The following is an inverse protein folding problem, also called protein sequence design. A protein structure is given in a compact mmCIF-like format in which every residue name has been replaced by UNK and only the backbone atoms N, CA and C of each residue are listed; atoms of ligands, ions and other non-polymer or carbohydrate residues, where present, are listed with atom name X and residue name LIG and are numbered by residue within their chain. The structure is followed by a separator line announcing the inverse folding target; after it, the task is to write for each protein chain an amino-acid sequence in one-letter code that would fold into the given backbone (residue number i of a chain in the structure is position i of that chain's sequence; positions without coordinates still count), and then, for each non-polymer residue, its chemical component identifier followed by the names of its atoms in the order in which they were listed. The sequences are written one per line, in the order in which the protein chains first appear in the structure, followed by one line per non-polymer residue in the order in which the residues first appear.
data_IF_604328295709
#
_entry.id   IF_604328295709
#
_cell.length_a   1.000
_cell.length_b   1.000
_cell.length_c   1.000
_cell.angle_alpha   90.00
_cell.angle_beta   90.00
_cell.angle_gamma   90.00
#
_symmetry.space_group_name_H-M   'P 1'
#
loop_
_entity.id
_entity.type
_entity.pdbx_description
1 polymer ?
#
# COMPACT_ATOMS: atom_id res chain seq x y z
N UNK A 1 -6.88 64.59 14.48
CA UNK A 1 -5.72 64.25 15.28
C UNK A 1 -6.06 63.56 16.23
N UNK A 2 -5.78 62.27 16.42
CA UNK A 2 -5.74 61.06 17.97
C UNK A 2 -4.12 60.48 17.82
N UNK A 3 -3.95 61.29 18.79
CA UNK A 3 -2.24 60.81 19.28
C UNK A 3 -2.58 59.54 20.00
N UNK A 4 -1.91 58.26 19.63
CA UNK A 4 -1.69 56.92 20.31
C UNK A 4 -0.93 57.19 21.35
N UNK A 5 -1.58 56.89 22.41
CA UNK A 5 -0.69 56.23 23.60
C UNK A 5 -0.49 55.16 23.91
N UNK A 6 1.30 55.04 23.44
CA UNK A 6 1.56 54.07 24.36
C UNK A 6 1.65 53.55 25.49
N UNK A 7 0.95 52.00 26.04
CA UNK A 7 1.06 52.12 27.24
C UNK A 7 2.87 51.77 27.76
N UNK A 8 3.43 52.34 28.75
CA UNK A 8 4.55 52.07 29.64
C UNK A 8 4.22 50.83 30.64
N UNK A 9 5.35 50.30 30.10
CA UNK A 9 5.91 48.73 30.88
C UNK A 9 5.97 49.83 31.99
N UNK A 10 5.39 49.31 32.96
CA UNK A 10 5.53 49.55 35.08
C UNK A 10 6.80 48.65 35.25
N UNK A 11 7.98 48.82 35.92
CA UNK A 11 9.16 48.33 36.53
C UNK A 11 8.12 46.97 37.09
N UNK A 12 7.14 47.20 37.95
CA UNK A 12 6.30 46.30 38.73
C UNK A 12 5.88 45.09 37.17
N UNK A 13 5.52 45.08 36.31
CA UNK A 13 4.79 44.17 35.28
C UNK A 13 6.23 43.43 34.81
N UNK A 14 7.37 44.01 34.44
CA UNK A 14 8.71 43.42 34.40
C UNK A 14 8.89 42.45 35.57
N UNK A 15 8.97 42.88 36.81
CA UNK A 15 9.47 42.33 38.03
C UNK A 15 8.48 40.52 38.23
N UNK A 16 6.70 41.22 38.24
CA UNK A 16 5.89 39.71 37.52
C UNK A 16 6.13 38.71 36.68
N UNK A 17 6.57 39.50 35.37
CA UNK A 17 6.99 38.42 34.19
C UNK A 17 7.94 37.73 34.26
N UNK A 18 9.22 38.54 35.26
CA UNK A 18 10.45 37.64 35.58
C UNK A 18 9.84 36.60 36.66
N UNK A 19 9.34 36.80 37.52
CA UNK A 19 8.76 35.89 38.73
C UNK A 19 8.05 34.49 38.12
N UNK A 20 6.85 35.00 37.06
CA UNK A 20 6.10 33.86 36.06
C UNK A 20 7.24 33.14 35.26
N UNK A 21 8.56 33.85 34.35
CA UNK A 21 9.26 33.39 33.65
C UNK A 21 10.02 32.14 34.18
N UNK A 22 10.90 32.67 35.67
CA UNK A 22 11.53 31.66 36.53
C UNK A 22 10.50 30.43 37.50
N UNK A 23 9.22 30.62 37.77
CA UNK A 23 8.55 29.58 38.09
C UNK A 23 8.07 28.23 36.25
N UNK A 24 7.75 28.89 35.52
CA UNK A 24 7.82 28.16 34.51
C UNK A 24 9.30 28.01 34.28
N UNK A 25 10.28 28.54 34.22
CA UNK A 25 11.65 27.19 34.01
C UNK A 25 11.56 26.32 35.31
N UNK A 26 11.81 26.46 36.29
CA UNK A 26 11.48 25.79 37.40
C UNK A 26 10.32 24.54 37.50
N UNK A 27 9.37 24.82 36.73
CA UNK A 27 8.35 23.43 36.27
C UNK A 27 9.12 22.80 35.53
N UNK A 28 9.56 23.42 33.85
CA UNK A 28 9.88 22.81 32.64
C UNK A 28 11.41 21.96 33.60
N UNK A 29 11.93 22.66 34.18
CA UNK A 29 13.49 21.48 34.93
C UNK A 29 12.90 20.51 35.80
N UNK A 30 11.23 20.40 36.26
CA UNK A 30 11.02 19.79 37.20
C UNK A 30 10.65 18.48 36.22
N UNK A 31 9.47 18.67 35.42
CA UNK A 31 9.98 17.95 33.98
C UNK A 31 10.22 17.12 33.34
N UNK A 32 11.41 17.78 33.20
CA UNK A 32 13.14 17.86 32.52
C UNK A 32 13.55 16.20 33.21
N UNK A 33 13.52 16.36 34.64
CA UNK A 33 14.15 16.16 35.53
C UNK A 33 13.13 14.67 35.98
N UNK A 34 11.90 14.35 35.69
CA UNK A 34 10.76 13.31 35.50
C UNK A 34 11.02 12.73 34.76
N UNK A 35 11.26 13.05 33.61
CA UNK A 35 11.66 12.39 32.08
C UNK A 35 12.71 11.93 32.49
N UNK A 36 13.93 12.23 32.68
CA UNK A 36 15.22 11.38 32.85
C UNK A 36 15.41 10.43 33.91
N UNK A 37 13.85 10.57 34.95
CA UNK A 37 13.88 9.83 35.75
C UNK A 37 12.79 8.06 34.91
N UNK A 38 11.82 9.04 34.33
CA UNK A 38 11.70 7.66 33.80
C UNK A 38 11.98 7.14 32.97
N UNK A 39 13.08 7.52 31.76
CA UNK A 39 14.06 6.87 30.66
C UNK A 39 15.21 6.01 31.90
N UNK A 40 15.38 6.54 33.26
CA UNK A 40 16.10 5.68 33.53
C UNK A 40 15.74 4.32 34.61
N UNK A 41 14.42 4.77 34.85
CA UNK A 41 13.84 3.35 35.33
C UNK A 41 13.10 2.39 34.53
N UNK A 42 12.95 3.05 32.86
CA UNK A 42 12.79 2.45 31.58
C UNK A 42 13.69 1.85 31.25
N UNK A 43 14.80 1.96 31.44
CA UNK A 43 16.39 1.43 31.19
C UNK A 43 16.42 0.19 31.90
N UNK A 44 15.88 -0.21 33.08
CA UNK A 44 16.05 -1.24 34.43
C UNK A 44 15.14 -2.54 34.54
N UNK A 45 14.17 -2.09 32.95
CA UNK A 45 13.10 -3.55 33.07
C UNK A 45 13.70 -3.73 31.90
N UNK A 46 13.96 -3.67 30.31
CA UNK A 46 14.20 -4.61 29.27
C UNK A 46 15.60 -4.85 28.73
N UNK A 47 15.86 -6.24 29.02
CA UNK A 47 17.14 -6.93 28.26
C UNK A 47 16.50 -6.82 27.14
N UNK A 48 17.50 -5.26 26.35
CA UNK A 48 17.37 -5.35 24.83
C UNK A 48 18.27 -4.11 24.28
N UNK A 49 19.21 -4.36 24.14
CA UNK A 49 20.03 -2.86 23.94
C UNK A 49 19.74 -2.98 22.60
N UNK A 50 18.78 -3.81 21.83
CA UNK A 50 18.73 -3.48 20.54
C UNK A 50 17.81 -2.91 19.80
N UNK A 51 17.29 -2.13 20.54
CA UNK A 51 15.97 -1.13 20.65
C UNK A 51 16.04 0.44 21.06
N UNK A 52 17.28 0.62 20.55
CA UNK A 52 17.17 1.97 21.21
C UNK A 52 16.63 2.97 19.95
N UNK A 53 15.65 3.89 20.15
CA UNK A 53 14.74 5.00 19.62
C UNK A 53 15.18 5.05 18.37
N UNK A 54 16.39 5.50 18.31
CA UNK A 54 17.26 6.07 16.92
C UNK A 54 16.99 3.79 16.04
N UNK A 55 17.94 3.29 16.65
CA UNK A 55 17.43 1.95 16.06
C UNK A 55 16.11 1.47 14.99
N UNK A 56 15.59 1.45 15.77
CA UNK A 56 14.01 1.54 15.28
C UNK A 56 13.71 2.63 14.24
N UNK A 57 14.04 3.63 14.70
CA UNK A 57 13.30 4.07 13.59
C UNK A 57 14.18 4.28 12.32
N UNK A 58 15.61 3.93 12.12
CA UNK A 58 16.51 3.59 10.68
C UNK A 58 15.85 2.09 10.52
N UNK A 59 15.58 1.25 11.07
CA UNK A 59 14.75 -0.12 10.65
C UNK A 59 13.61 0.50 9.84
N UNK A 60 13.22 1.48 10.48
CA UNK A 60 11.46 2.11 9.84
C UNK A 60 11.34 2.79 8.65
N UNK A 61 12.84 3.31 8.77
CA UNK A 61 12.96 4.21 6.98
C UNK A 61 13.52 3.35 6.23
N UNK A 62 14.27 2.13 6.90
CA UNK A 62 14.38 0.91 5.63
C UNK A 62 13.03 -0.06 5.36
N UNK A 63 12.14 0.24 5.83
CA UNK A 63 10.80 -0.43 5.60
C UNK A 63 10.27 0.59 4.60
N UNK A 64 9.88 0.88 5.24
CA UNK A 64 9.21 2.45 4.26
C UNK A 64 10.13 2.49 2.95
N UNK A 65 11.42 2.55 2.67
CA UNK A 65 12.05 2.79 1.67
C UNK A 65 12.10 1.51 0.51
N UNK A 66 11.14 0.54 1.29
CA UNK A 66 11.50 -1.18 0.55
C UNK A 66 10.22 -0.97 -0.41
N UNK A 67 10.06 -1.79 -1.70
CA UNK A 67 9.06 -1.81 -2.66
C UNK A 67 8.79 -3.25 -2.70
N UNK A 68 7.34 -3.77 -2.75
CA UNK A 68 7.17 -4.89 -2.69
C UNK A 68 6.36 -4.58 -3.51
N UNK A 69 6.44 -5.39 -5.16
CA UNK A 69 5.76 -4.88 -6.46
C UNK A 69 5.56 -6.11 -6.63
N UNK A 70 3.81 -6.55 -7.22
CA UNK A 70 2.99 -7.71 -7.18
C UNK A 70 3.90 -8.03 -8.66
N UNK A 71 3.57 -9.18 -9.14
CA UNK A 71 4.40 -9.51 -10.65
C UNK A 71 3.62 -10.79 -10.88
N UNK A 72 2.57 -11.88 -10.26
CA UNK A 72 1.87 -12.97 -11.02
C UNK A 72 1.28 -13.33 -9.22
N UNK A 73 0.38 -14.28 -9.81
CA UNK A 73 -0.22 -14.94 -8.45
C UNK A 73 1.01 -15.67 -7.76
N UNK A 74 1.82 -15.86 -7.98
CA UNK A 74 3.12 -17.05 -7.59
C UNK A 74 4.31 -16.42 -6.82
N UNK A 75 5.07 -14.95 -7.65
CA UNK A 75 5.86 -14.92 -7.18
C UNK A 75 5.47 -12.91 -7.10
N UNK A 76 6.31 -12.09 -6.42
CA UNK A 76 6.70 -10.84 -6.25
C UNK A 76 7.81 -10.50 -6.62
N UNK A 77 8.22 -8.77 -6.88
CA UNK A 77 9.55 -8.55 -6.63
C UNK A 77 9.47 -7.59 -5.51
N UNK A 78 11.22 -7.72 -4.97
CA UNK A 78 11.36 -6.90 -3.62
C UNK A 78 12.72 -6.27 -4.32
N UNK A 79 12.27 -4.49 -4.26
CA UNK A 79 13.22 -4.24 -4.22
C UNK A 79 13.88 -2.96 -2.59
N UNK A 80 14.69 -3.64 -2.45
CA UNK A 80 15.14 -2.70 -1.16
C UNK A 80 16.04 -1.10 -1.74
N UNK A 81 16.54 -0.30 -0.69
CA UNK A 81 16.94 1.06 -1.71
C UNK A 81 18.41 0.82 -1.84
N UNK A 82 18.58 1.51 -2.91
CA UNK A 82 19.69 1.34 -3.87
C UNK A 82 20.29 0.02 -4.38
N UNK A 83 19.21 -1.15 -4.50
CA UNK A 83 19.63 -2.78 -4.79
C UNK A 83 18.41 -2.64 -6.13
N UNK A 84 18.42 -3.71 -6.94
CA UNK A 84 18.12 -4.16 -8.18
C UNK A 84 17.00 -4.71 -7.70
N UNK A 85 15.57 -4.90 -8.35
CA UNK A 85 14.41 -5.91 -7.55
C UNK A 85 15.05 -7.47 -7.53
N UNK A 86 14.76 -8.13 -7.04
CA UNK A 86 14.93 -9.74 -6.44
C UNK A 86 13.26 -10.36 -6.61
N UNK A 87 13.73 -11.04 -7.83
CA UNK A 87 12.01 -11.96 -7.72
C UNK A 87 12.17 -13.22 -6.56
N UNK A 88 10.91 -12.82 -5.72
CA UNK A 88 10.56 -14.09 -4.88
C UNK A 88 9.14 -14.78 -5.07
N UNK A 89 9.40 -16.01 -4.73
CA UNK A 89 8.18 -17.15 -4.99
C UNK A 89 7.78 -17.32 -3.66
N UNK A 90 6.19 -17.80 -3.43
CA UNK A 90 5.63 -17.64 -2.36
C UNK A 90 6.50 -18.96 -1.25
N UNK A 91 7.70 -19.95 -1.52
CA UNK A 91 8.20 -20.80 -0.39
C UNK A 91 9.20 -20.04 -0.07
N UNK A 92 10.14 -19.12 -0.77
CA UNK A 92 10.87 -18.33 -0.44
C UNK A 92 11.11 -17.54 0.85
N UNK A 93 9.73 -16.87 0.71
CA UNK A 93 9.05 -16.07 1.57
C UNK A 93 8.13 -16.53 2.72
N UNK A 94 8.32 -18.41 3.12
CA UNK A 94 8.09 -19.15 4.08
C UNK A 94 6.33 -19.35 3.61
N UNK A 95 5.77 -19.21 2.56
CA UNK A 95 4.64 -19.80 2.61
C UNK A 95 4.60 -21.36 1.88
N UNK A 96 3.93 -22.18 2.46
CA UNK A 96 3.62 -23.61 1.70
C UNK A 96 3.35 -23.29 0.22
N UNK A 97 2.68 -23.10 -0.24
CA UNK A 97 2.08 -22.56 -1.89
C UNK A 97 1.62 -21.35 -1.77
N UNK A 98 1.66 -20.99 -3.42
CA UNK A 98 0.44 -19.55 -3.92
C UNK A 98 -1.02 -20.27 -3.12
N UNK A 99 -1.44 -21.25 -3.00
CA UNK A 99 -2.90 -21.82 -2.36
C UNK A 99 -3.44 -21.34 -1.13
N UNK A 100 -1.87 -21.04 -0.34
CA UNK A 100 -2.42 -20.87 1.14
C UNK A 100 -3.10 -19.16 1.25
N UNK A 101 -4.14 -19.46 2.26
CA UNK A 101 -5.13 -18.11 2.55
C UNK A 101 -3.97 -16.97 2.68
N UNK A 102 -3.43 -16.64 3.45
CA UNK A 102 -2.05 -15.70 3.74
C UNK A 102 -1.29 -15.30 2.60
N UNK A 103 -1.25 -16.23 1.74
CA UNK A 103 -0.42 -15.59 0.09
C UNK A 103 -1.43 -14.87 -0.65
N UNK A 104 -2.39 -15.29 -0.91
CA UNK A 104 -3.84 -14.96 -1.88
C UNK A 104 -4.04 -13.90 -1.04
N UNK A 105 -4.03 -13.86 0.26
CA UNK A 105 -4.35 -12.42 0.67
C UNK A 105 -3.13 -11.30 0.61
N UNK A 106 -1.99 -11.62 0.88
CA UNK A 106 -0.84 -10.86 0.13
C UNK A 106 -0.84 -10.82 -1.13
N UNK A 107 -1.46 -11.24 -2.17
CA UNK A 107 -1.64 -11.03 -3.44
C UNK A 107 -2.37 -10.06 -3.68
N UNK A 108 -3.80 -10.25 -2.97
CA UNK A 108 -4.95 -9.61 -3.45
C UNK A 108 -4.92 -8.42 -2.84
N UNK A 109 -4.14 -7.88 -1.93
CA UNK A 109 -3.13 -6.64 -1.27
C UNK A 109 -2.52 -5.39 -2.31
N UNK A 110 -1.48 -6.37 -2.90
CA UNK A 110 -0.41 -6.07 -3.58
C UNK A 110 -1.29 -5.65 -5.48
N UNK A 111 -1.91 -6.64 -6.02
CA UNK A 111 -2.50 -6.70 -7.09
C UNK A 111 -3.52 -5.44 -7.53
N UNK A 112 -3.77 -4.69 -6.63
CA UNK A 112 -5.07 -3.55 -7.10
C UNK A 112 -4.45 -2.72 -6.08
N UNK A 113 -4.54 -0.82 -6.86
CA UNK A 113 -4.70 -0.16 -6.07
C UNK A 113 -5.68 -0.11 -4.82
N UNK A 114 -6.17 0.82 -3.86
CA UNK A 114 -4.66 1.38 -3.43
C UNK A 114 -3.62 0.79 -2.46
N UNK A 115 -3.68 -0.55 -2.79
CA UNK A 115 -3.42 -1.33 -1.89
C UNK A 115 -4.02 -1.42 -0.19
N UNK A 116 -4.79 -0.96 0.02
CA UNK A 116 -5.26 -0.97 1.86
C UNK A 116 -5.84 -2.20 2.18
N UNK A 117 -5.83 -2.12 2.98
CA UNK A 117 -7.26 -3.34 3.88
C UNK A 117 -7.89 -3.08 4.85
N UNK A 118 -9.27 -3.71 5.10
CA UNK A 118 -9.74 -3.17 6.21
C UNK A 118 -10.26 -4.82 6.76
N UNK A 119 -10.38 -4.79 8.31
CA UNK A 119 -11.02 -5.93 8.88
C UNK A 119 -12.43 -6.04 9.33
N UNK A 120 -12.63 -5.02 8.75
CA UNK A 120 -14.49 -5.10 8.88
C UNK A 120 -14.79 -4.80 10.22
N UNK A 121 -16.02 -4.69 10.96
CA UNK A 121 -16.73 -4.21 12.08
C UNK A 121 -16.51 -5.18 12.91
N UNK A 122 -15.63 -4.74 13.97
CA UNK A 122 -15.21 -5.36 15.51
C UNK A 122 -16.40 -5.93 15.50
N UNK A 123 -17.62 -4.91 16.34
CA UNK A 123 -18.60 -5.28 17.04
C UNK A 123 -19.99 -4.66 16.66
N UNK A 124 -21.23 -5.82 16.36
CA UNK A 124 -22.59 -5.47 16.05
C UNK A 124 -22.97 -4.94 17.27
N UNK A 125 -23.86 -4.05 16.91
CA UNK A 125 -24.88 -3.79 18.06
C UNK A 125 -26.42 -3.77 17.56
N UNK A 126 -26.98 -4.75 17.81
CA UNK A 126 -28.36 -4.94 16.96
C UNK A 126 -29.79 -4.58 17.61
N UNK A 127 -29.20 -3.88 18.73
CA UNK A 127 -30.23 -2.94 19.02
C UNK A 127 -29.41 -1.13 19.15
N UNK A 128 -28.74 -1.11 18.84
CA UNK A 128 -27.79 0.40 19.10
C UNK A 128 -27.26 0.78 20.25
N UNK A 129 -27.50 -0.36 20.88
CA UNK A 129 -26.83 -0.19 22.41
C UNK A 129 -25.25 -0.36 22.37
N UNK A 130 -24.32 0.21 22.79
CA UNK A 130 -23.02 -0.21 23.23
C UNK A 130 -22.86 -0.75 24.48
N UNK A 131 -24.04 -1.30 25.30
CA UNK A 131 -24.50 -2.72 26.20
C UNK A 131 -24.58 -3.69 25.90
N UNK A 132 -24.75 -3.89 24.77
CA UNK A 132 -25.29 -4.99 23.85
C UNK A 132 -24.49 -5.67 22.60
N UNK A 133 -23.32 -4.95 22.63
CA UNK A 133 -22.48 -5.50 21.70
C UNK A 133 -22.03 -7.03 21.46
N UNK A 134 -22.13 -7.10 20.28
CA UNK A 134 -21.29 -8.81 20.04
C UNK A 134 -20.33 -8.55 19.34
N UNK A 135 -19.59 -9.61 19.45
CA UNK A 135 -18.37 -9.61 18.70
C UNK A 135 -18.40 -10.03 17.29
N UNK A 136 -17.60 -9.86 15.95
CA UNK A 136 -18.03 -10.30 14.51
C UNK A 136 -17.00 -11.03 14.35
N UNK A 137 -17.71 -12.54 14.19
CA UNK A 137 -16.61 -13.22 14.54
C UNK A 137 -15.76 -13.06 12.83
N UNK A 138 -15.99 -12.15 11.58
CA UNK A 138 -15.39 -12.53 10.73
C UNK A 138 -14.32 -11.47 10.73
N UNK A 139 -14.27 -10.45 11.46
CA UNK A 139 -13.38 -9.43 12.23
C UNK A 139 -12.04 -10.11 12.73
N UNK A 140 -12.33 -10.74 13.56
CA UNK A 140 -11.38 -11.94 14.24
C UNK A 140 -10.90 -12.88 13.19
N UNK A 141 -11.76 -13.14 12.58
CA UNK A 141 -11.11 -14.15 11.17
C UNK A 141 -9.92 -13.92 10.52
N UNK A 142 -10.70 -12.95 9.57
CA UNK A 142 -9.51 -11.45 9.22
C UNK A 142 -8.38 -11.03 9.67
N UNK A 143 -8.27 -10.77 11.35
CA UNK A 143 -7.43 -10.19 11.99
C UNK A 143 -6.54 -11.21 12.31
N UNK A 144 -6.77 -12.52 12.38
CA UNK A 144 -5.72 -13.58 12.41
C UNK A 144 -5.20 -13.83 11.68
N UNK A 145 -5.99 -14.10 10.31
CA UNK A 145 -5.19 -14.27 9.23
C UNK A 145 -3.95 -13.22 8.62
N UNK A 146 -4.31 -12.29 9.07
CA UNK A 146 -2.92 -10.62 8.61
C UNK A 146 -2.00 -11.06 9.68
N UNK A 147 -2.60 -11.26 11.27
CA UNK A 147 -1.54 -11.77 12.33
C UNK A 147 -0.39 -12.92 11.97
N UNK A 148 -0.48 -13.47 11.41
CA UNK A 148 -0.25 -15.10 10.81
C UNK A 148 0.46 -14.61 9.11
N UNK A 149 0.07 -13.51 8.57
CA UNK A 149 0.48 -12.69 7.26
C UNK A 149 1.96 -11.91 7.60
N UNK A 150 1.37 -11.09 8.76
CA UNK A 150 2.71 -10.02 9.52
C UNK A 150 3.53 -10.92 10.24
N UNK A 151 3.38 -12.55 10.96
CA UNK A 151 4.50 -13.02 11.23
C UNK A 151 5.51 -13.50 10.22
N UNK A 152 4.91 -13.68 9.22
CA UNK A 152 5.38 -14.50 7.88
C UNK A 152 6.40 -13.75 6.87
N UNK A 153 5.80 -12.88 6.97
CA UNK A 153 6.65 -11.47 6.48
C UNK A 153 7.99 -10.93 7.64
N UNK A 154 8.02 -10.89 8.66
CA UNK A 154 8.43 -10.70 9.47
C UNK A 154 9.82 -11.46 9.67
N UNK A 155 9.56 -13.28 9.62
CA UNK A 155 10.12 -14.24 9.66
C UNK A 155 11.44 -13.90 8.60
N UNK A 156 10.33 -13.67 7.39
CA UNK A 156 11.10 -13.68 6.24
C UNK A 156 12.28 -12.23 5.98
N UNK A 157 12.04 -11.35 6.50
CA UNK A 157 12.93 -10.67 6.20
C UNK A 157 13.85 -10.31 7.12
N UNK A 158 13.82 -10.82 8.50
CA UNK A 158 14.50 -11.95 9.67
C UNK A 158 15.86 -12.27 8.63
N UNK A 159 15.28 -13.68 7.88
CA UNK A 159 16.11 -15.00 7.59
C UNK A 159 16.71 -14.42 6.17
N UNK A 160 16.40 -13.43 5.24
CA UNK A 160 16.55 -13.25 4.30
C UNK A 160 17.54 -12.07 4.61
N UNK A 161 16.87 -10.97 5.09
CA UNK A 161 17.99 -9.93 5.09
C UNK A 161 18.97 -9.38 6.75
N UNK A 162 18.28 -10.26 7.54
CA UNK A 162 18.83 -10.03 8.87
C UNK A 162 18.24 -8.91 9.53
N UNK A 163 16.88 -8.57 9.54
CA UNK A 163 16.79 -7.50 9.92
C UNK A 163 15.94 -8.22 11.61
N UNK A 164 16.07 -7.06 12.39
CA UNK A 164 15.59 -7.00 14.05
C UNK A 164 14.39 -6.58 14.08
N UNK A 165 13.26 -7.15 14.63
CA UNK A 165 12.41 -6.35 14.78
C UNK A 165 11.77 -6.60 15.90
N UNK A 166 11.31 -5.74 16.83
CA UNK A 166 11.00 -5.80 18.33
C UNK A 166 9.68 -6.96 18.42
N UNK A 167 9.29 -6.80 19.39
CA UNK A 167 8.31 -8.01 20.01
C UNK A 167 6.59 -6.91 19.19
N UNK A 168 5.91 -8.05 18.81
CA UNK A 168 4.95 -7.50 18.31
C UNK A 168 4.59 -6.58 17.42
N UNK A 169 5.66 -6.21 16.76
CA UNK A 169 5.96 -5.50 15.57
C UNK A 169 4.92 -5.57 14.05
N UNK A 170 4.13 -4.33 14.08
CA UNK A 170 3.40 -4.32 12.53
C UNK A 170 4.49 -3.93 11.07
N UNK A 171 3.79 -4.56 10.42
CA UNK A 171 4.44 -4.37 8.64
C UNK A 171 3.56 -3.34 8.57
N UNK A 172 2.48 -2.80 8.99
CA UNK A 172 0.85 -2.11 8.44
C UNK A 172 0.64 -1.39 9.59
N UNK A 173 0.11 -0.10 9.16
CA UNK A 173 -0.16 0.96 9.94
C UNK A 173 -1.73 1.52 9.24
N UNK A 174 -2.48 2.38 9.99
CA UNK A 174 -3.53 3.04 9.23
C UNK A 174 -3.26 3.98 8.21
N UNK A 175 -3.82 3.73 7.16
CA UNK A 175 -3.95 3.99 5.86
C UNK A 175 -4.03 5.89 5.98
N UNK A 176 -3.16 6.62 5.50
CA UNK A 176 -3.61 7.85 5.53
C UNK A 176 -4.72 8.45 5.06
N UNK A 177 -5.20 8.24 3.93
CA UNK A 177 -5.94 8.38 3.23
C UNK A 177 -7.70 7.42 3.25
N UNK A 178 -7.48 6.24 4.32
CA UNK A 178 -8.15 5.37 3.77
C UNK A 178 -9.68 5.89 4.87
N UNK A 179 -11.03 5.13 4.39
CA UNK A 179 -12.08 5.41 5.68
C UNK A 179 -11.71 4.51 7.18
N UNK A 180 -12.77 5.01 8.16
CA UNK A 180 -12.56 4.27 9.12
C UNK A 180 -12.15 3.06 9.44
N UNK A 181 -10.62 2.43 9.67
CA UNK A 181 -10.24 0.98 9.80
C UNK A 181 -9.16 0.68 8.81
N UNK A 182 -9.09 1.52 7.76
CA UNK A 182 -8.73 1.19 6.80
C UNK A 182 -7.02 1.29 6.99
N UNK A 183 -5.93 0.06 6.18
CA UNK A 183 -5.01 -0.07 6.97
C UNK A 183 -3.79 0.03 5.73
N UNK A 184 -2.62 -0.01 5.61
CA UNK A 184 -1.86 -0.66 4.52
C UNK A 184 -0.31 -0.79 5.24
N UNK A 185 0.54 -1.19 4.60
CA UNK A 185 1.34 -1.51 4.42
C UNK A 185 2.85 -0.56 4.51
N UNK A 186 3.94 -0.81 5.76
CA UNK A 186 4.78 0.14 5.90
C UNK A 186 5.51 0.53 4.87
N UNK A 187 5.92 -0.66 3.87
CA UNK A 187 6.75 -1.00 2.94
C UNK A 187 5.69 -0.07 1.42
N UNK A 188 6.22 0.26 0.60
CA UNK A 188 5.87 0.87 -1.07
C UNK A 188 5.31 -0.51 -1.27
N UNK A 189 3.70 -0.66 -1.80
CA UNK A 189 3.11 -1.47 -2.34
C UNK A 189 2.98 -1.33 -3.60
N UNK A 190 3.49 -1.82 -4.81
CA UNK A 190 3.03 -1.10 -5.98
C UNK A 190 2.66 -2.45 -7.03
N UNK A 191 1.34 -2.25 -7.91
CA UNK A 191 0.97 -3.32 -8.61
C UNK A 191 2.49 -3.24 -9.88
N UNK A 192 1.69 -4.99 -10.70
CA UNK A 192 2.50 -5.05 -11.49
C UNK A 192 3.93 -3.91 -11.99
N UNK A 193 4.93 -4.37 -11.41
CA UNK A 193 6.08 -3.26 -12.53
C UNK A 193 5.53 -4.00 -13.65
N UNK A 194 5.00 -2.78 -14.79
CA UNK A 194 5.09 -2.81 -15.98
C UNK A 194 6.21 -2.97 -16.58
N UNK A 195 7.05 -4.09 -16.55
CA UNK A 195 8.07 -4.37 -17.71
C UNK A 195 7.43 -5.33 -18.62
N UNK A 196 6.52 -5.48 -18.39
CA UNK A 196 5.71 -4.90 -19.47
C UNK A 196 5.77 -3.52 -20.14
N UNK A 197 6.28 -3.02 -20.84
CA UNK A 197 6.02 -1.91 -21.59
C UNK A 197 4.54 -1.70 -21.63
N UNK A 198 3.97 -1.03 -21.22
CA UNK A 198 2.47 -1.01 -21.68
C UNK A 198 3.52 0.04 -23.19
N UNK A 199 3.17 -1.29 -24.16
CA UNK A 199 3.48 -0.97 -25.48
C UNK A 199 2.40 0.32 -26.16
N UNK A 200 2.48 1.12 -25.62
CA UNK A 200 1.47 2.29 -25.68
C UNK A 200 0.83 1.68 -27.16
N UNK A 201 -0.51 2.16 -26.90
CA UNK A 201 -1.36 1.73 -27.82
C UNK A 201 -0.86 2.04 -29.50
N UNK A 202 -0.43 3.35 -29.93
CA UNK A 202 0.61 3.07 -31.32
C UNK A 202 1.86 2.45 -31.08
N UNK A 203 2.10 1.46 -30.78
CA UNK A 203 3.16 0.73 -30.72
C UNK A 203 2.35 -0.73 -31.29
N UNK A 204 1.69 -0.81 -30.84
CA UNK A 204 0.81 -1.91 -30.97
C UNK A 204 0.44 -1.73 -32.53
N UNK A 205 -0.59 -1.18 -32.42
CA UNK A 205 -1.10 -0.53 -33.78
C UNK A 205 -0.21 -0.18 -34.75
N UNK A 206 1.12 0.35 -34.15
CA UNK A 206 1.73 0.15 -35.86
C UNK A 206 2.06 -1.67 -36.68
N UNK A 207 1.84 -2.64 -35.87
CA UNK A 207 1.88 -3.80 -36.64
C UNK A 207 0.61 -4.19 -37.35
N UNK A 208 -0.58 -3.29 -37.09
CA UNK A 208 -1.21 -3.53 -38.20
C UNK A 208 -1.50 -2.41 -39.22
N UNK A 209 -0.70 -1.25 -39.02
CA UNK A 209 -0.63 -0.12 -39.92
C UNK A 209 -0.21 -0.56 -41.32
N UNK A 210 0.66 -1.94 -41.57
CA UNK A 210 1.14 -2.24 -42.67
C UNK A 210 0.26 -3.03 -43.45
N UNK A 211 -0.89 -3.42 -42.67
CA UNK A 211 -1.77 -4.72 -43.42
C UNK A 211 -2.98 -3.75 -44.46
N UNK A 212 -3.58 -4.29 -45.16
CA UNK A 212 -4.54 -3.46 -45.83
C UNK A 212 -5.97 -3.66 -45.11
N UNK A 213 -6.76 -3.60 -46.16
CA UNK A 213 -8.40 -3.56 -45.16
C UNK A 213 -8.67 -4.98 -45.26
N UNK A 214 -8.82 -6.13 -46.25
CA UNK A 214 -8.88 -7.51 -45.94
C UNK A 214 -8.62 -8.12 -45.31
N UNK A 215 -6.80 -8.11 -45.21
CA UNK A 215 -6.02 -8.68 -43.93
C UNK A 215 -6.40 -8.35 -42.73
N UNK A 216 -6.66 -6.76 -42.37
CA UNK A 216 -6.85 -6.63 -41.09
C UNK A 216 -8.01 -6.98 -40.56
N UNK A 217 -9.50 -7.33 -41.57
CA UNK A 217 -10.74 -7.83 -41.20
C UNK A 217 -10.18 -9.25 -40.63
N UNK A 218 -9.53 -9.66 -41.51
CA UNK A 218 -9.15 -11.48 -41.38
C UNK A 218 -8.46 -11.55 -39.81
N UNK A 219 -7.55 -10.41 -39.24
CA UNK A 219 -6.86 -10.49 -38.45
C UNK A 219 -7.82 -10.47 -37.05
N UNK A 220 -8.81 -9.26 -37.47
CA UNK A 220 -9.80 -8.76 -36.47
C UNK A 220 -10.59 -10.03 -35.99
N UNK A 221 -10.90 -10.64 -37.32
CA UNK A 221 -11.57 -12.28 -37.26
C UNK A 221 -11.22 -13.21 -36.41
N UNK A 222 -9.60 -13.22 -36.55
CA UNK A 222 -9.45 -14.47 -35.68
C UNK A 222 -9.03 -13.90 -34.18
N UNK A 223 -8.84 -12.83 -33.60
CA UNK A 223 -8.63 -11.95 -32.29
C UNK A 223 -9.96 -12.10 -31.63
N UNK A 224 -11.19 -11.81 -32.29
CA UNK A 224 -12.65 -11.83 -32.00
C UNK A 224 -12.81 -12.93 -32.16
N UNK A 225 -12.71 -14.29 -32.89
CA UNK A 225 -12.84 -15.60 -32.46
C UNK A 225 -12.15 -16.13 -30.76
N UNK A 226 -10.99 -15.91 -30.88
CA UNK A 226 -10.42 -16.19 -29.87
C UNK A 226 -10.77 -15.88 -28.54
N UNK A 227 -11.18 -14.42 -28.32
CA UNK A 227 -12.07 -13.78 -27.70
C UNK A 227 -13.11 -14.26 -27.46
N UNK A 228 -13.71 -14.35 -28.27
CA UNK A 228 -15.06 -15.50 -27.37
C UNK A 228 -14.93 -16.48 -27.47
N UNK A 229 -14.16 -17.37 -27.39
CA UNK A 229 -13.88 -18.65 -26.81
C UNK A 229 -13.12 -18.74 -24.97
N UNK A 230 -12.35 -17.48 -25.02
CA UNK A 230 -12.16 -16.92 -23.78
C UNK A 230 -12.92 -16.45 -23.31
N UNK A 231 -13.92 -15.40 -23.59
CA UNK A 231 -15.02 -14.60 -22.96
C UNK A 231 -15.72 -15.77 -21.39
N UNK A 232 -15.60 -16.37 -20.97
CA UNK A 232 -15.80 -17.06 -19.81
C UNK A 232 -15.31 -16.53 -18.46
N UNK A 233 -14.03 -16.09 -18.63
CA UNK A 233 -12.67 -15.75 -18.00
C UNK A 233 -12.64 -14.14 -17.92
N UNK A 234 -12.78 -13.52 -19.43
CA UNK A 234 -12.19 -11.94 -19.07
C UNK A 234 -13.72 -10.87 -19.60
N UNK A 235 -13.70 -9.96 -18.58
CA UNK A 235 -14.28 -9.46 -18.89
C UNK A 235 -14.37 -8.31 -20.50
N UNK A 236 -13.35 -8.06 -20.47
CA UNK A 236 -13.01 -6.43 -21.26
C UNK A 236 -11.77 -7.34 -22.58
N UNK A 237 -11.98 -6.77 -23.48
CA UNK A 237 -11.00 -7.30 -25.23
C UNK A 237 -9.97 -6.88 -25.01
N UNK A 238 -9.30 -7.88 -25.61
CA UNK A 238 -7.86 -7.81 -25.70
C UNK A 238 -7.35 -6.90 -26.52
N UNK A 239 -6.19 -6.46 -25.65
CA UNK A 239 -5.51 -4.60 -26.11
C UNK A 239 -5.12 -5.07 -28.08
N UNK A 240 -4.98 -6.28 -28.19
CA UNK A 240 -4.60 -6.55 -29.73
C UNK A 240 -5.87 -6.06 -30.79
N UNK A 241 -7.38 -6.74 -30.06
CA UNK A 241 -8.62 -6.51 -30.82
C UNK A 241 -8.24 -5.05 -30.75
N UNK A 242 -8.31 -4.08 -29.62
CA UNK A 242 -8.74 -2.90 -29.33
C UNK A 242 -7.97 -2.28 -30.59
N UNK A 243 -6.45 -2.11 -30.52
CA UNK A 243 -5.47 -1.55 -31.61
C UNK A 243 -5.90 -1.98 -32.71
N UNK A 244 -6.05 -3.37 -33.05
CA UNK A 244 -6.45 -3.62 -34.56
C UNK A 244 -8.04 -2.77 -35.32
N UNK A 245 -8.98 -2.60 -34.29
CA UNK A 245 -10.22 -1.87 -34.50
C UNK A 245 -9.77 -0.72 -34.40
N UNK A 246 -8.89 -0.05 -33.71
CA UNK A 246 -8.39 1.91 -33.85
C UNK A 246 -7.91 1.77 -34.95
N UNK A 247 -7.01 1.15 -35.99
CA UNK A 247 -6.32 1.17 -37.50
C UNK A 247 -7.35 1.08 -37.86
N UNK A 248 -8.34 0.24 -38.00
CA UNK A 248 -9.69 0.51 -38.70
C UNK A 248 -10.02 1.45 -39.09
N UNK A 249 -10.18 2.47 -37.75
CA UNK A 249 -11.45 3.32 -37.39
C UNK A 249 -10.50 4.43 -38.64
N UNK A 250 -9.07 4.46 -38.04
CA UNK A 250 -8.17 6.04 -38.18
C UNK A 250 -7.60 5.76 -39.80
N UNK A 251 -7.31 4.68 -40.10
CA UNK A 251 -6.59 3.96 -41.66
C UNK A 251 -7.87 4.14 -42.37
N UNK A 252 -9.01 3.32 -41.88
CA UNK A 252 -9.51 2.96 -43.45
C UNK A 252 -11.23 3.60 -43.36
N UNK A 253 -11.50 4.44 -41.89
CA UNK A 253 -12.22 5.04 -41.94
C UNK A 253 -13.93 4.57 -41.09
N UNK A 254 -13.53 3.49 -40.52
CA UNK A 254 -14.43 2.43 -40.71
C UNK A 254 -15.46 3.27 -39.08
N UNK A 255 -16.89 3.08 -39.39
CA UNK A 255 -18.05 3.78 -38.35
C UNK A 255 -18.28 2.57 -37.59
N UNK A 256 -19.10 2.69 -36.60
CA UNK A 256 -19.19 1.70 -35.90
C UNK A 256 -20.56 0.75 -36.16
N UNK A 257 -21.19 0.91 -37.36
CA UNK A 257 -21.90 0.22 -38.51
C UNK A 257 -21.15 -1.55 -38.92
N UNK A 258 -19.90 -0.73 -39.70
CA UNK A 258 -19.19 -1.70 -39.92
C UNK A 258 -18.42 -2.58 -39.10
N UNK A 259 -17.92 -1.72 -37.73
CA UNK A 259 -17.07 -2.39 -36.75
C UNK A 259 -18.12 -3.47 -36.69
N UNK A 260 -19.02 -3.27 -36.72
CA UNK A 260 -20.12 -4.12 -36.26
C UNK A 260 -20.40 -5.49 -36.73
N UNK A 261 -20.31 -5.00 -38.30
CA UNK A 261 -20.50 -6.14 -39.23
C UNK A 261 -19.49 -7.23 -39.01
N UNK A 262 -18.00 -7.19 -38.87
CA UNK A 262 -16.63 -7.29 -38.51
C UNK A 262 -16.84 -8.22 -37.68
N UNK A 263 -17.59 -8.28 -36.14
CA UNK A 263 -17.33 -8.58 -35.35
C UNK A 263 -18.42 -9.22 -34.84
N UNK A 264 -19.22 -9.18 -36.14
CA UNK A 264 -20.93 -10.08 -35.52
C UNK A 264 -20.05 -11.60 -36.49
N UNK A 265 -19.31 -11.65 -37.65
CA UNK A 265 -19.09 -12.69 -38.22
C UNK A 265 -18.09 -13.63 -37.43
#
# INVERSE_FOLDING_TARGET
MNTITNPSLDRNDLVNLISKSQEYIEILKSIISIDDLQIATSENLFADAKYLPEALSKLEEKIAQTRMIFENDSSILLELPGKPPVEYNCRQMGFRNQETKTWKMLIDILSSAPHTFNFGVAYIYPDGSKRNRQKCKDYDAKWKLFDELNKKLLMFFKSEFGWNFPESFKLYKNAVTGENGERSFKFIAEPASSHDEVVPLDNIEKRFLSLDESALVKEIGVLNNDFSVDSWVHTDPPEFLIAALNVGRNKFGWHDARVKEIIQY
#
